data_IF_598243487729
#
_entry.id   IF_598243487729
#
_cell.length_a   1.000
_cell.length_b   1.000
_cell.length_c   1.000
_cell.angle_alpha   90.00
_cell.angle_beta   90.00
_cell.angle_gamma   90.00
#
_symmetry.space_group_name_H-M   'P 1'
#
loop_
_entity.id
_entity.type
_entity.pdbx_description
1 polymer ?
#
# COMPACT_ATOMS: atom_id res chain seq x y z
N UNK A 1 13.71 2.26 22.17
CA UNK A 1 13.28 3.49 22.21
C UNK A 1 12.88 3.51 23.69
N UNK A 2 13.52 3.89 24.81
CA UNK A 2 13.08 4.05 26.22
C UNK A 2 12.73 5.12 26.74
N UNK A 3 11.35 5.53 26.80
CA UNK A 3 10.07 6.47 26.98
C UNK A 3 10.45 6.55 28.32
N UNK A 4 11.08 7.90 28.97
CA UNK A 4 11.28 7.91 30.23
C UNK A 4 10.15 7.90 31.53
N UNK A 5 9.43 7.20 31.53
CA UNK A 5 7.97 7.03 31.98
C UNK A 5 7.84 5.22 32.80
N UNK A 6 7.37 5.27 33.73
CA UNK A 6 7.15 3.48 33.59
C UNK A 6 6.37 2.83 32.84
N UNK A 7 6.31 2.41 31.58
CA UNK A 7 6.15 1.58 30.75
C UNK A 7 5.76 0.75 30.59
N UNK A 8 4.24 0.15 31.05
CA UNK A 8 3.44 -1.30 31.27
C UNK A 8 3.08 -1.29 30.05
N UNK A 9 3.75 -2.43 29.12
CA UNK A 9 3.58 -2.93 27.66
C UNK A 9 2.17 -3.89 28.29
N UNK A 10 0.81 -3.38 27.95
CA UNK A 10 -0.45 -3.68 28.74
C UNK A 10 -1.04 -4.87 27.10
N UNK A 11 -0.51 -4.73 26.13
CA UNK A 11 -0.51 -5.97 24.81
C UNK A 11 -0.20 -5.58 24.14
N UNK A 12 -0.58 -6.42 22.45
CA UNK A 12 -0.10 -6.06 21.28
C UNK A 12 -1.36 -6.56 20.56
N UNK A 13 -1.06 -6.58 19.19
CA UNK A 13 -2.18 -6.11 18.40
C UNK A 13 -2.05 -6.47 17.12
N UNK A 14 -2.93 -7.06 15.97
CA UNK A 14 -2.18 -8.02 15.11
C UNK A 14 -2.80 -6.57 13.81
N UNK A 15 -2.85 -5.98 13.92
CA UNK A 15 -3.06 -4.47 12.76
C UNK A 15 -2.85 -2.95 13.68
N UNK A 16 -2.62 -2.32 13.02
CA UNK A 16 -2.93 -0.58 13.57
C UNK A 16 -3.76 -0.44 14.02
N UNK A 17 -4.78 -0.86 13.22
CA UNK A 17 -6.37 -0.73 14.18
C UNK A 17 -6.81 -1.13 15.14
N UNK A 18 -6.36 -1.52 15.46
CA UNK A 18 -6.19 -2.64 17.26
C UNK A 18 -5.93 -1.26 17.98
N UNK A 19 -4.61 -0.56 17.56
CA UNK A 19 -3.76 0.21 18.48
C UNK A 19 -4.68 1.40 18.50
N UNK A 20 -5.10 1.89 17.54
CA UNK A 20 -6.33 2.89 17.31
C UNK A 20 -7.61 2.67 18.31
N UNK A 21 -8.01 1.35 17.90
CA UNK A 21 -9.09 0.38 18.99
C UNK A 21 -8.54 0.66 20.63
N UNK A 22 -7.60 0.32 20.74
CA UNK A 22 -7.07 0.33 22.32
C UNK A 22 -6.73 1.94 22.76
N UNK A 23 -6.41 2.48 22.56
CA UNK A 23 -6.65 3.90 22.84
C UNK A 23 -7.92 5.06 22.63
N UNK A 24 -8.24 4.13 22.10
CA UNK A 24 -10.39 4.88 21.93
C UNK A 24 -10.59 4.36 22.68
N UNK A 25 -10.31 3.32 24.07
CA UNK A 25 -11.02 2.92 24.77
C UNK A 25 -12.08 1.96 24.98
N UNK A 26 -11.44 1.23 23.50
CA UNK A 26 -12.28 0.05 23.35
C UNK A 26 -11.70 -1.53 24.14
N UNK A 27 -12.51 -1.90 24.73
CA UNK A 27 -12.59 -2.91 25.47
C UNK A 27 -12.07 -4.35 24.87
N UNK A 28 -12.25 -4.37 23.21
CA UNK A 28 -11.97 -4.98 22.38
C UNK A 28 -11.80 -4.83 21.21
N UNK A 29 -10.60 -4.09 21.27
CA UNK A 29 -9.90 -3.64 19.99
C UNK A 29 -9.51 -4.38 19.02
N UNK A 30 -9.61 -5.51 18.64
CA UNK A 30 -9.33 -6.59 18.04
C UNK A 30 -10.75 -7.22 16.52
N UNK A 31 -11.96 -6.59 17.63
CA UNK A 31 -13.05 -7.08 16.86
C UNK A 31 -13.63 -5.94 15.74
N UNK A 32 -13.36 -4.87 15.58
CA UNK A 32 -12.86 -4.53 13.83
C UNK A 32 -13.11 -5.43 12.97
N UNK A 33 -11.40 -6.33 13.11
CA UNK A 33 -11.46 -6.65 11.83
C UNK A 33 -12.41 -8.21 12.13
N UNK A 34 -13.62 -8.12 12.25
CA UNK A 34 -14.27 -9.76 12.60
C UNK A 34 -15.72 -9.02 12.38
N UNK A 35 -16.54 -9.35 11.52
CA UNK A 35 -17.77 -9.68 10.81
C UNK A 35 -18.99 -9.85 12.14
N UNK A 36 -18.33 -10.96 12.67
CA UNK A 36 -19.38 -11.81 13.69
C UNK A 36 -19.19 -11.28 14.93
N UNK A 37 -18.32 -10.65 15.64
CA UNK A 37 -17.83 -9.92 17.12
C UNK A 37 -18.81 -8.29 16.95
N UNK A 38 -19.65 -8.92 18.07
CA UNK A 38 -19.96 -7.31 18.41
C UNK A 38 -19.06 -6.77 18.57
N UNK A 39 -19.11 -5.67 17.97
CA UNK A 39 -17.98 -4.55 17.53
C UNK A 39 -16.88 -4.35 18.57
N UNK A 40 -15.99 -3.43 17.99
CA UNK A 40 -15.08 -2.91 19.39
C UNK A 40 -15.60 -2.58 21.00
N UNK A 41 -16.30 -2.21 21.18
CA UNK A 41 -17.22 -1.96 21.92
C UNK A 41 -16.44 -0.43 23.09
N UNK A 42 -16.45 0.13 22.18
CA UNK A 42 -15.93 1.79 22.73
C UNK A 42 -16.77 2.26 23.81
N UNK A 43 -16.31 2.61 24.47
CA UNK A 43 -17.34 3.28 25.63
C UNK A 43 -16.26 4.54 25.80
N UNK A 44 -17.29 6.17 26.14
CA UNK A 44 -16.23 6.85 26.47
C UNK A 44 -15.77 7.57 28.55
N UNK A 45 -15.35 6.74 28.59
CA UNK A 45 -15.12 6.13 29.88
C UNK A 45 -13.25 6.14 30.45
N UNK A 46 -13.92 7.29 30.74
CA UNK A 46 -12.34 8.24 30.99
C UNK A 46 -10.86 7.57 31.71
N UNK A 47 -11.34 6.00 32.13
CA UNK A 47 -10.46 5.17 33.54
C UNK A 47 -9.85 4.02 32.00
N UNK A 48 -9.24 4.89 31.39
CA UNK A 48 -8.64 3.76 30.09
C UNK A 48 -7.12 2.94 30.61
N UNK A 49 -7.45 1.84 30.39
CA UNK A 49 -5.79 1.11 30.78
C UNK A 49 -4.40 1.27 29.43
N UNK A 50 -4.91 1.97 28.58
CA UNK A 50 -4.09 1.71 27.12
C UNK A 50 -4.21 3.65 26.71
N UNK A 51 -3.11 4.34 27.14
CA UNK A 51 -2.97 5.86 26.76
C UNK A 51 -2.00 5.89 25.55
N UNK A 52 -1.12 4.88 25.12
CA UNK A 52 -0.04 5.06 23.74
C UNK A 52 -0.09 3.60 23.38
N UNK A 53 -0.72 3.76 22.03
CA UNK A 53 -0.42 3.09 21.03
C UNK A 53 0.99 3.34 20.16
N UNK A 54 1.79 2.79 20.29
CA UNK A 54 3.43 2.37 20.01
C UNK A 54 2.81 1.48 18.24
N UNK A 55 3.11 2.38 17.07
CA UNK A 55 2.91 1.91 15.67
C UNK A 55 3.91 2.22 14.97
N UNK A 56 4.54 1.73 13.82
CA UNK A 56 4.95 2.20 12.89
C UNK A 56 4.21 1.33 11.87
N UNK A 57 3.76 2.56 10.88
CA UNK A 57 3.11 2.28 9.73
C UNK A 57 1.39 3.11 9.72
N UNK A 58 2.07 4.50 9.09
CA UNK A 58 0.65 5.24 9.61
C UNK A 58 -0.59 6.11 9.06
N UNK A 59 -0.27 6.81 7.72
CA UNK A 59 -1.03 7.90 6.87
C UNK A 59 -1.92 7.54 6.69
N UNK A 60 -2.92 6.49 5.82
CA UNK A 60 -3.92 5.75 5.81
C UNK A 60 -5.16 5.62 6.95
N UNK A 61 -4.06 5.41 8.37
CA UNK A 61 -5.15 4.96 9.34
C UNK A 61 -5.60 6.49 10.30
N UNK A 62 -4.77 7.55 10.18
CA UNK A 62 -4.84 8.82 10.44
C UNK A 62 -6.23 9.16 9.56
N UNK A 63 -6.22 9.10 8.25
CA UNK A 63 -7.80 9.34 7.85
C UNK A 63 -9.12 8.56 8.06
N UNK A 64 -8.88 7.36 8.16
CA UNK A 64 -9.91 6.91 8.95
C UNK A 64 -10.31 7.13 10.55
N UNK A 65 -9.53 7.13 11.27
CA UNK A 65 -9.65 8.24 12.33
C UNK A 65 -10.39 9.36 12.22
N UNK A 66 -9.86 10.62 11.20
CA UNK A 66 -10.79 11.35 11.34
C UNK A 66 -12.21 11.32 10.62
N UNK A 67 -12.63 10.66 9.98
CA UNK A 67 -13.81 10.03 9.23
C UNK A 67 -14.24 9.27 9.97
N UNK A 68 -14.01 8.10 10.73
CA UNK A 68 -14.86 7.21 11.76
C UNK A 68 -15.09 8.01 12.88
N UNK A 69 -14.54 8.73 13.83
CA UNK A 69 -14.49 8.89 15.25
C UNK A 69 -14.13 11.09 15.29
N UNK A 70 -14.92 11.36 14.05
CA UNK A 70 -15.49 12.99 14.00
C UNK A 70 -16.11 13.16 15.46
N UNK A 71 -17.51 12.56 15.98
CA UNK A 71 -18.11 12.81 16.82
C UNK A 71 -17.35 12.81 18.29
N UNK A 72 -15.74 11.95 18.36
CA UNK A 72 -15.34 11.82 19.60
C UNK A 72 -14.27 12.50 19.69
N UNK A 73 -14.45 14.41 19.60
CA UNK A 73 -13.25 15.10 19.64
C UNK A 73 -11.97 15.26 20.82
N UNK A 74 -13.64 15.11 21.75
CA UNK A 74 -12.30 14.92 23.16
C UNK A 74 -11.55 13.70 23.77
N UNK A 75 -11.69 13.12 22.72
CA UNK A 75 -10.91 11.92 23.57
C UNK A 75 -9.96 11.18 22.46
N UNK A 76 -10.08 11.63 21.20
CA UNK A 76 -9.11 11.16 20.33
C UNK A 76 -8.04 11.77 20.10
N UNK A 77 -6.93 11.04 20.00
CA UNK A 77 -5.50 11.15 19.89
C UNK A 77 -5.40 12.88 19.10
N UNK A 78 -4.95 13.72 19.23
CA UNK A 78 -4.50 14.59 18.32
C UNK A 78 -3.32 14.19 17.69
N UNK A 79 -3.25 14.90 16.47
CA UNK A 79 -2.06 14.27 15.86
C UNK A 79 -1.44 15.80 15.80
N UNK A 80 0.05 15.38 16.25
CA UNK A 80 1.04 16.50 16.84
C UNK A 80 2.06 16.86 15.77
N UNK A 81 2.03 16.05 14.30
CA UNK A 81 2.79 16.05 13.11
C UNK A 81 3.74 14.71 13.94
N UNK A 82 5.19 14.31 12.65
CA UNK A 82 5.66 13.61 12.52
C UNK A 82 7.36 14.30 13.68
N UNK A 83 7.60 13.09 14.51
CA UNK A 83 8.91 13.38 15.42
C UNK A 83 10.08 13.93 14.68
N UNK A 84 10.11 14.15 13.45
CA UNK A 84 11.27 14.44 13.28
C UNK A 84 12.03 13.78 11.54
N UNK A 85 10.99 12.39 11.83
CA UNK A 85 11.74 11.48 10.42
C UNK A 85 10.31 10.90 10.48
N UNK A 86 10.56 10.96 8.84
CA UNK A 86 9.18 10.43 7.45
C UNK A 86 10.13 9.73 6.70
N UNK A 87 9.67 8.01 6.96
CA UNK A 87 9.99 7.25 6.05
C UNK A 87 9.12 6.84 5.06
N UNK A 88 9.69 6.95 3.55
CA UNK A 88 9.18 6.94 2.07
C UNK A 88 9.62 4.94 2.13
N UNK A 89 8.57 4.49 1.71
CA UNK A 89 9.11 3.30 0.90
C UNK A 89 8.98 3.33 -0.52
N UNK A 90 9.54 1.90 -1.09
CA UNK A 90 10.21 2.16 -2.56
C UNK A 90 10.42 0.78 -3.09
N UNK A 91 10.21 0.51 -4.08
CA UNK A 91 10.90 -0.54 -4.67
C UNK A 91 12.28 -0.63 -4.55
N UNK A 92 12.25 -1.73 -4.31
CA UNK A 92 14.16 -2.41 -3.96
C UNK A 92 14.46 -2.77 -5.61
N UNK A 93 15.48 -1.98 -5.89
CA UNK A 93 16.48 -2.39 -6.75
C UNK A 93 17.45 -3.26 -6.66
N UNK A 94 17.82 -4.98 -7.18
CA UNK A 94 19.34 -5.57 -6.70
C UNK A 94 20.24 -4.82 -6.92
N UNK A 95 21.16 -4.28 -6.39
CA UNK A 95 22.64 -3.89 -6.45
C UNK A 95 23.02 -4.39 -7.92
N UNK A 96 22.82 -5.74 -8.43
CA UNK A 96 23.91 -6.06 -9.49
C UNK A 96 22.75 -5.32 -10.87
N UNK A 97 21.61 -5.26 -10.69
CA UNK A 97 21.04 -4.10 -11.71
C UNK A 97 21.02 -2.64 -11.95
N UNK A 98 21.40 -2.19 -10.55
CA UNK A 98 21.51 -0.67 -10.15
C UNK A 98 22.97 -0.49 -10.40
N UNK A 99 24.23 -1.23 -10.31
CA UNK A 99 25.42 -1.33 -10.57
C UNK A 99 25.46 -1.21 -12.54
N UNK A 100 24.72 -2.52 -13.05
CA UNK A 100 24.92 -2.53 -14.12
C UNK A 100 24.25 -1.08 -15.33
N UNK A 101 23.12 -0.90 -14.79
CA UNK A 101 22.37 0.47 -14.84
C UNK A 101 23.19 1.45 -15.04
N UNK A 102 23.82 1.92 -13.74
CA UNK A 102 24.77 2.86 -13.62
C UNK A 102 26.28 3.11 -14.41
N UNK A 103 27.07 2.07 -14.77
CA UNK A 103 27.33 2.04 -15.68
C UNK A 103 27.70 2.23 -17.07
N UNK A 104 26.08 2.33 -17.46
CA UNK A 104 25.88 2.99 -18.60
C UNK A 104 25.05 4.33 -18.87
N UNK A 105 25.35 4.96 -17.46
CA UNK A 105 24.78 6.69 -17.37
C UNK A 105 22.58 6.19 -17.09
N UNK A 106 22.57 4.96 -16.81
CA UNK A 106 21.13 5.30 -15.58
C UNK A 106 21.15 5.52 -14.53
N UNK A 107 19.87 5.77 -13.83
CA UNK A 107 20.02 5.56 -12.36
C UNK A 107 18.91 5.06 -12.00
N UNK A 108 18.67 4.01 -11.61
CA UNK A 108 17.66 3.05 -11.45
C UNK A 108 17.13 3.38 -9.85
N UNK A 109 17.79 4.43 -9.30
CA UNK A 109 17.07 4.80 -7.84
C UNK A 109 16.26 5.99 -7.60
N UNK A 110 16.08 6.57 -9.51
CA UNK A 110 15.71 7.82 -10.15
C UNK A 110 14.29 7.56 -10.86
N UNK A 111 13.19 8.25 -10.94
CA UNK A 111 12.22 7.79 -11.93
C UNK A 111 12.04 7.60 -13.27
N UNK A 112 12.80 8.89 -13.36
CA UNK A 112 12.93 9.32 -14.71
C UNK A 112 14.25 8.21 -15.93
N UNK A 113 14.45 7.38 -14.37
CA UNK A 113 15.60 6.78 -15.41
C UNK A 113 14.93 5.35 -15.97
N UNK A 114 13.35 5.00 -15.57
CA UNK A 114 12.71 4.64 -16.06
C UNK A 114 11.43 5.02 -17.42
N UNK A 115 12.14 6.33 -17.71
CA UNK A 115 11.70 6.86 -18.83
C UNK A 115 12.02 5.78 -20.47
N UNK A 116 11.05 5.35 -20.89
CA UNK A 116 11.62 4.64 -21.88
C UNK A 116 11.97 5.09 -22.83
N UNK A 117 11.68 6.84 -23.35
CA UNK A 117 11.68 7.55 -24.48
C UNK A 117 13.15 8.13 -24.37
N UNK A 118 13.88 7.98 -23.14
CA UNK A 118 15.19 8.16 -22.90
C UNK A 118 16.52 7.17 -22.81
N UNK A 119 15.67 6.13 -22.10
CA UNK A 119 16.68 5.24 -21.56
C UNK A 119 15.77 3.84 -21.98
N UNK A 120 16.84 2.71 -21.81
CA UNK A 120 15.91 1.45 -21.88
C UNK A 120 16.28 0.70 -20.72
N UNK A 121 15.47 0.80 -19.52
CA UNK A 121 15.94 -0.10 -18.20
C UNK A 121 15.27 -1.36 -18.03
N UNK A 122 14.58 -1.51 -19.73
CA UNK A 122 14.19 -3.25 -19.71
C UNK A 122 15.17 -4.03 -19.71
N UNK A 123 16.48 -3.64 -20.11
CA UNK A 123 17.77 -4.82 -20.48
C UNK A 123 18.18 -4.79 -19.26
N UNK A 124 17.91 -4.09 -18.01
CA UNK A 124 18.59 -4.95 -16.87
C UNK A 124 17.57 -5.71 -16.10
N UNK A 125 16.59 -6.10 -16.61
CA UNK A 125 15.68 -6.69 -16.21
C UNK A 125 15.28 -7.96 -16.45
N UNK A 126 15.11 -9.07 -16.02
CA UNK A 126 14.20 -10.15 -16.34
C UNK A 126 12.44 -10.07 -17.14
N UNK A 127 12.19 -10.46 -17.94
CA UNK A 127 11.28 -10.18 -18.59
C UNK A 127 9.94 -11.41 -17.82
N UNK A 128 9.02 -11.16 -17.87
CA UNK A 128 7.66 -12.03 -17.32
C UNK A 128 8.04 -13.49 -17.32
N UNK A 129 8.05 -13.74 -18.36
CA UNK A 129 8.20 -15.17 -19.21
C UNK A 129 9.34 -16.02 -18.16
N UNK A 130 10.06 -15.42 -17.47
CA UNK A 130 10.67 -15.85 -16.47
C UNK A 130 10.63 -16.45 -15.27
N UNK A 131 9.14 -15.64 -15.30
CA UNK A 131 8.65 -15.80 -13.59
C UNK A 131 7.65 -16.97 -14.06
N UNK A 132 7.61 -17.74 -12.73
CA UNK A 132 6.78 -18.88 -12.89
C UNK A 132 5.53 -18.01 -12.79
N UNK A 133 4.20 -17.93 -13.14
CA UNK A 133 2.94 -18.01 -12.96
C UNK A 133 1.97 -18.84 -11.94
N UNK A 134 2.88 -20.25 -11.74
CA UNK A 134 2.14 -21.16 -10.23
C UNK A 134 2.61 -20.49 -9.04
N UNK A 135 3.53 -19.47 -8.70
CA UNK A 135 3.97 -18.80 -7.72
C UNK A 135 3.36 -17.51 -7.32
N UNK A 136 2.17 -17.07 -8.50
CA UNK A 136 2.00 -15.70 -8.39
C UNK A 136 0.42 -16.33 -7.55
N UNK A 137 -0.05 -15.12 -7.13
CA UNK A 137 -1.94 -14.62 -7.25
C UNK A 137 -2.26 -14.43 -8.21
N UNK A 138 -3.18 -15.44 -8.69
CA UNK A 138 -4.34 -14.90 -9.81
C UNK A 138 -4.59 -13.43 -9.03
N UNK A 139 -5.19 -12.70 -10.02
CA UNK A 139 -5.72 -11.32 -9.79
C UNK A 139 -6.83 -10.67 -9.26
N UNK A 140 -7.45 -12.02 -9.17
CA UNK A 140 -8.83 -11.89 -8.52
C UNK A 140 -8.63 -12.38 -6.74
N UNK A 141 -7.55 -12.46 -6.40
CA UNK A 141 -7.52 -12.82 -5.60
C UNK A 141 -6.16 -11.76 -4.65
N UNK A 142 -6.23 -10.73 -5.17
CA UNK A 142 -5.60 -9.26 -4.82
C UNK A 142 -6.36 -8.28 -5.35
N UNK A 143 -5.43 -7.00 -4.39
CA UNK A 143 -6.72 -5.97 -4.45
C UNK A 143 -6.34 -5.21 -6.10
N UNK A 144 -5.94 -5.59 -7.17
CA UNK A 144 -6.28 -5.31 -7.64
C UNK A 144 -7.73 -5.58 -8.49
N UNK A 145 -8.64 -6.03 -8.01
CA UNK A 145 -9.98 -6.61 -7.41
C UNK A 145 -10.63 -5.15 -6.70
N UNK A 146 -10.10 -4.43 -6.14
CA UNK A 146 -10.76 -3.73 -5.36
C UNK A 146 -11.06 -2.52 -6.29
N UNK A 147 -12.04 -1.07 -6.00
CA UNK A 147 -11.99 -0.14 -6.54
C UNK A 147 -10.84 0.53 -7.08
N UNK A 148 -10.86 0.93 -8.74
CA UNK A 148 -9.95 1.46 -9.30
C UNK A 148 -11.29 2.59 -10.03
N UNK A 149 -11.42 3.45 -9.05
CA UNK A 149 -11.96 4.96 -9.54
C UNK A 149 -11.11 5.63 -9.74
N UNK A 150 -10.52 6.39 -8.42
CA UNK A 150 -9.33 6.71 -7.92
C UNK A 150 -8.80 6.68 -9.01
N UNK A 151 -8.26 5.68 -9.50
CA UNK A 151 -7.17 5.69 -9.82
C UNK A 151 -6.87 5.99 -11.70
N UNK A 152 -8.13 6.03 -12.08
CA UNK A 152 -8.72 6.43 -13.52
C UNK A 152 -9.07 8.64 -13.09
N UNK A 153 -9.62 8.28 -11.78
CA UNK A 153 -9.64 9.73 -12.07
C UNK A 153 -8.70 10.64 -11.67
N UNK A 154 -7.21 9.95 -11.40
CA UNK A 154 -5.76 10.71 -11.11
C UNK A 154 -4.92 10.52 -12.38
N UNK A 155 -5.62 9.27 -12.96
CA UNK A 155 -4.55 8.90 -14.09
C UNK A 155 -4.62 9.01 -15.56
N UNK A 156 -6.43 9.41 -16.04
CA UNK A 156 -6.68 8.92 -16.95
C UNK A 156 -6.57 7.88 -17.69
N UNK A 157 -6.30 6.83 -17.17
CA UNK A 157 -6.08 5.50 -18.04
C UNK A 157 -6.90 4.90 -17.57
N UNK A 158 -7.91 4.45 -18.69
CA UNK A 158 -8.94 3.52 -18.92
C UNK A 158 -8.51 2.71 -19.44
N UNK A 159 -7.31 2.29 -20.01
CA UNK A 159 -7.42 0.85 -20.97
C UNK A 159 -6.90 -0.06 -19.83
N UNK A 160 -6.33 0.48 -18.16
CA UNK A 160 -6.16 -0.23 -16.92
C UNK A 160 -6.76 -0.83 -16.16
N UNK A 161 -8.32 -0.64 -16.73
CA UNK A 161 -9.27 -1.04 -16.18
C UNK A 161 -10.75 -1.95 -16.45
N UNK A 162 -11.32 -2.70 -15.89
CA UNK A 162 -12.46 -2.96 -16.76
C UNK A 162 -13.67 -3.49 -15.76
N UNK A 163 -14.87 -3.23 -16.13
CA UNK A 163 -16.11 -3.12 -15.50
C UNK A 163 -16.28 -4.83 -14.32
N UNK A 164 -16.33 -4.59 -13.37
CA UNK A 164 -16.81 -6.13 -12.66
C UNK A 164 -18.02 -6.30 -12.72
N UNK A 165 -18.79 -7.59 -12.58
CA UNK A 165 -19.95 -8.10 -12.27
C UNK A 165 -20.53 -7.40 -11.73
N UNK A 166 -20.27 -6.80 -10.40
CA UNK A 166 -20.82 -5.99 -9.60
C UNK A 166 -21.13 -4.54 -10.06
N UNK A 167 -20.67 -4.28 -11.43
CA UNK A 167 -20.69 -2.93 -11.66
C UNK A 167 -19.27 -1.62 -11.13
N UNK A 168 -18.66 -2.29 -10.66
CA UNK A 168 -17.53 -1.38 -10.19
C UNK A 168 -16.49 -1.51 -11.08
N UNK A 169 -15.73 -0.51 -11.12
CA UNK A 169 -14.41 -0.41 -11.73
C UNK A 169 -13.48 -0.96 -11.04
N UNK A 170 -12.70 -1.85 -12.02
CA UNK A 170 -11.59 -3.15 -10.95
C UNK A 170 -10.58 -2.42 -12.00
N UNK A 171 -9.58 -2.92 -11.72
CA UNK A 171 -8.30 -3.10 -12.49
C UNK A 171 -8.26 -4.14 -13.38
N UNK A 172 -7.68 -3.81 -14.63
CA UNK A 172 -8.05 -5.09 -15.82
C UNK A 172 -6.90 -6.32 -15.70
N UNK A 173 -7.29 -7.17 -15.79
CA UNK A 173 -6.66 -8.63 -15.34
C UNK A 173 -5.88 -9.12 -16.85
N UNK A 174 -4.45 -9.68 -17.09
CA UNK A 174 -3.97 -9.61 -18.36
C UNK A 174 -3.19 -11.34 -17.64
N UNK A 175 -3.89 -12.18 -18.32
CA UNK A 175 -2.95 -13.58 -18.67
C UNK A 175 -3.48 -14.31 -16.62
N UNK A 176 -4.42 -13.48 -16.00
CA UNK A 176 -5.36 -14.13 -14.96
C UNK A 176 -3.73 -13.20 -13.79
N UNK A 177 -3.17 -12.95 -14.29
CA UNK A 177 -1.93 -12.91 -12.91
C UNK A 177 -1.21 -11.15 -13.22
N UNK A 178 -1.52 -10.57 -14.31
CA UNK A 178 -0.73 -9.20 -14.71
C UNK A 178 -1.85 -8.08 -14.83
N UNK A 179 -0.78 -7.04 -14.03
CA UNK A 179 -1.70 -5.75 -14.82
C UNK A 179 -0.74 -5.07 -15.80
N UNK A 180 -1.17 -4.32 -16.72
CA UNK A 180 -0.04 -3.57 -17.61
C UNK A 180 -0.21 -2.24 -17.59
N UNK A 181 0.78 -1.76 -17.46
CA UNK A 181 1.03 0.04 -17.26
C UNK A 181 0.85 0.41 -19.23
N UNK A 182 0.31 1.11 -19.37
CA UNK A 182 -0.01 1.85 -20.73
C UNK A 182 1.03 2.14 -21.46
N UNK A 183 2.31 1.75 -21.42
CA UNK A 183 3.37 1.56 -22.41
C UNK A 183 3.68 0.51 -22.59
N UNK A 184 3.43 -0.72 -21.83
CA UNK A 184 3.47 -2.17 -21.71
C UNK A 184 2.30 -2.87 -22.68
N UNK A 185 1.14 -2.26 -22.85
CA UNK A 185 0.12 -2.51 -23.85
C UNK A 185 0.34 -3.62 -24.85
N UNK A 186 0.89 -2.46 -25.75
CA UNK A 186 1.74 -2.95 -27.13
C UNK A 186 2.93 -3.51 -27.02
N UNK A 187 3.79 -4.10 -26.48
CA UNK A 187 4.82 -4.45 -26.15
C UNK A 187 5.13 -5.05 -24.38
N UNK A 188 4.98 -6.71 -24.72
CA UNK A 188 4.96 -7.18 -23.61
C UNK A 188 6.48 -7.47 -23.06
N UNK A 189 7.57 -7.78 -24.10
CA UNK A 189 8.65 -8.05 -24.03
C UNK A 189 9.72 -7.11 -23.37
N UNK A 190 9.04 -5.76 -23.44
CA UNK A 190 9.79 -4.49 -23.01
C UNK A 190 9.60 -4.08 -20.95
N UNK A 191 8.33 -4.83 -20.74
CA UNK A 191 7.95 -4.29 -19.41
C UNK A 191 8.95 -5.09 -17.87
N UNK A 192 9.11 -3.76 -17.52
CA UNK A 192 9.88 -4.55 -16.56
C UNK A 192 8.72 -5.21 -15.24
N UNK A 193 9.20 -6.48 -14.98
CA UNK A 193 7.86 -7.02 -13.99
C UNK A 193 8.23 -6.49 -12.58
N UNK A 194 7.12 -6.01 -11.97
CA UNK A 194 6.99 -5.55 -10.47
C UNK A 194 6.46 -6.89 -9.90
N UNK A 195 7.07 -7.33 -8.88
CA UNK A 195 6.29 -7.77 -7.72
C UNK A 195 6.23 -7.41 -6.54
N UNK A 196 4.65 -7.93 -6.25
CA UNK A 196 4.44 -7.01 -4.58
C UNK A 196 4.07 -8.26 -3.60
N UNK A 197 4.05 -7.89 -2.61
CA UNK A 197 3.82 -8.75 -1.67
C UNK A 197 2.35 -8.90 -1.55
N UNK A 198 2.01 -9.89 -0.47
CA UNK A 198 0.95 -10.03 0.27
C UNK A 198 -0.14 -10.30 -0.81
N UNK A 199 -1.34 -9.24 -0.45
CA UNK A 199 -2.58 -9.32 -1.95
C UNK A 199 -2.10 -8.31 -2.81
N UNK A 200 -1.26 -7.54 -2.96
CA UNK A 200 -0.87 -7.13 -3.87
C UNK A 200 -0.12 -5.51 -3.45
N UNK A 201 0.68 -5.55 -2.10
CA UNK A 201 1.10 -4.19 -1.16
C UNK A 201 1.47 -3.23 -2.43
N UNK A 202 1.26 -2.02 -2.43
CA UNK A 202 1.52 -0.79 -3.24
C UNK A 202 1.22 -1.27 -4.34
N UNK A 203 0.44 -1.57 -4.88
CA UNK A 203 0.03 -2.07 -6.01
C UNK A 203 -0.83 -0.83 -6.78
N UNK A 204 -1.74 -0.15 -6.17
CA UNK A 204 -1.92 0.94 -6.29
C UNK A 204 -1.46 2.22 -6.95
N UNK A 205 -0.34 2.47 -5.61
CA UNK A 205 0.61 3.44 -6.36
C UNK A 205 1.34 2.93 -7.02
N UNK A 206 1.67 1.71 -7.36
CA UNK A 206 2.81 1.46 -8.60
C UNK A 206 2.04 2.04 -10.02
N UNK A 207 0.69 1.50 -10.06
CA UNK A 207 -0.15 1.67 -11.03
C UNK A 207 -0.25 2.94 -11.89
N UNK A 208 -0.50 4.00 -10.44
CA UNK A 208 -0.42 5.23 -10.95
C UNK A 208 0.37 6.16 -11.40
N UNK A 209 2.09 5.47 -10.38
CA UNK A 209 3.09 5.94 -10.64
C UNK A 209 3.39 5.28 -12.38
N UNK A 210 3.33 4.51 -12.81
CA UNK A 210 3.33 3.51 -13.82
C UNK A 210 2.50 4.37 -15.25
N UNK A 211 1.88 4.71 -14.66
CA UNK A 211 0.14 5.52 -15.75
C UNK A 211 0.50 7.19 -16.23
N UNK A 212 1.60 7.45 -14.67
CA UNK A 212 2.42 9.18 -14.94
C UNK A 212 3.19 8.99 -15.89
N UNK A 213 4.43 8.13 -15.85
CA UNK A 213 5.70 8.20 -15.99
C UNK A 213 6.08 7.15 -17.11
N UNK A 214 5.27 6.95 -18.36
CA UNK A 214 5.36 6.31 -19.54
C UNK A 214 5.92 7.05 -20.91
#
# INVERSE_FOLDING_TARGET
EVLGYEVVVSGSGDSSTTGLYATAGCKNPEAFAHKDLAGPNCSADPDFVHHVALEVWGDRKVAALKERFSSMHQIIPHNLGDIGYYGREGLYVFKKQADMAFANGVLLDFYRGYNASTHAPDVYFDNRSAIDSARLKPCNQTVLRSDQAGYVAVSGDWGGVEDSAAGTLTGRCWGGHWWLAPACRHSLERCIPVLTGGQGWYLPEIMQKAAAFH
#
